data_IF_863012142507
#
_entry.id   IF_863012142507
#
_cell.length_a   1.000
_cell.length_b   1.000
_cell.length_c   1.000
_cell.angle_alpha   90.00
_cell.angle_beta   90.00
_cell.angle_gamma   90.00
#
_symmetry.space_group_name_H-M   'P 1'
#
loop_
_entity.id
_entity.type
_entity.pdbx_description
1 polymer ?
#
# COMPACT_ATOMS: atom_id res chain seq x y z
N UNK A 1 28.13 -36.84 -31.79
CA UNK A 1 28.04 -37.70 -30.61
C UNK A 1 27.41 -36.73 -29.72
N UNK A 2 26.32 -36.98 -28.59
CA UNK A 2 26.31 -36.22 -27.19
C UNK A 2 26.95 -36.99 -26.14
N UNK A 3 27.74 -36.33 -25.51
CA UNK A 3 28.49 -36.82 -24.33
C UNK A 3 27.47 -37.57 -23.57
N UNK A 4 27.35 -38.94 -22.85
CA UNK A 4 26.30 -38.96 -21.37
C UNK A 4 26.64 -38.42 -20.10
N UNK A 5 27.24 -36.96 -19.94
CA UNK A 5 26.95 -36.68 -19.02
C UNK A 5 26.25 -35.62 -18.18
N UNK A 6 25.76 -35.22 -19.09
CA UNK A 6 24.38 -34.46 -18.84
C UNK A 6 22.55 -34.97 -18.40
N UNK A 7 22.66 -36.07 -17.40
CA UNK A 7 21.48 -36.49 -16.94
C UNK A 7 21.82 -37.57 -15.90
N UNK A 8 21.95 -36.41 -15.04
CA UNK A 8 22.10 -36.77 -13.78
C UNK A 8 22.25 -35.69 -12.42
N UNK A 9 21.80 -34.71 -11.99
CA UNK A 9 21.68 -34.12 -10.97
C UNK A 9 20.06 -33.86 -10.60
N UNK A 10 18.97 -33.92 -11.57
CA UNK A 10 17.91 -33.22 -11.33
C UNK A 10 16.73 -34.39 -10.54
N UNK A 11 17.00 -35.21 -10.22
CA UNK A 11 16.47 -36.46 -9.54
C UNK A 11 17.06 -36.38 -7.72
N UNK A 12 16.07 -36.06 -7.33
CA UNK A 12 15.91 -35.82 -5.59
C UNK A 12 17.38 -35.03 -4.55
N UNK A 13 17.18 -33.48 -5.01
CA UNK A 13 17.48 -32.98 -3.81
C UNK A 13 16.20 -32.48 -3.38
N UNK A 14 16.83 -33.60 -2.18
CA UNK A 14 15.84 -33.63 -0.83
C UNK A 14 15.46 -32.01 -0.41
N UNK A 15 13.77 -32.15 -0.17
CA UNK A 15 13.04 -31.07 0.26
C UNK A 15 13.49 -30.48 1.67
N UNK A 16 14.22 -29.15 1.52
CA UNK A 16 14.81 -28.92 2.86
C UNK A 16 13.31 -28.53 3.32
N UNK A 17 13.07 -29.07 4.29
CA UNK A 17 11.79 -28.98 5.36
C UNK A 17 12.44 -28.37 7.18
N UNK A 18 12.48 -27.12 7.01
CA UNK A 18 12.73 -26.36 8.30
C UNK A 18 12.28 -27.01 10.02
N UNK A 19 13.26 -27.00 10.77
CA UNK A 19 12.58 -28.23 11.90
C UNK A 19 12.45 -27.26 13.50
N UNK A 20 12.69 -25.67 13.18
CA UNK A 20 12.72 -24.82 14.32
C UNK A 20 11.29 -24.20 14.44
N UNK A 21 11.16 -24.81 15.80
CA UNK A 21 9.57 -24.06 16.00
C UNK A 21 9.96 -22.63 16.92
N UNK A 22 11.22 -22.10 17.01
CA UNK A 22 11.20 -20.58 17.25
C UNK A 22 11.41 -19.41 16.57
N UNK A 23 10.80 -18.31 16.95
CA UNK A 23 11.33 -17.14 15.82
C UNK A 23 12.48 -16.85 15.48
N UNK A 24 13.53 -17.50 15.82
CA UNK A 24 14.61 -17.68 15.67
C UNK A 24 14.97 -18.80 16.27
N UNK A 25 16.25 -19.10 15.14
CA UNK A 25 16.91 -20.33 15.59
C UNK A 25 17.86 -20.65 16.36
N UNK A 26 18.12 -21.36 17.15
CA UNK A 26 19.25 -21.53 18.20
C UNK A 26 20.60 -20.63 18.13
N UNK A 27 21.37 -21.60 16.82
CA UNK A 27 22.14 -21.02 16.60
C UNK A 27 22.35 -19.85 16.50
N UNK A 28 21.76 -18.34 15.62
CA UNK A 28 21.62 -17.69 15.07
C UNK A 28 21.43 -16.70 16.73
N UNK A 29 20.01 -17.43 17.41
CA UNK A 29 19.92 -16.72 18.91
C UNK A 29 21.65 -16.59 19.62
N UNK A 30 21.58 -17.72 20.01
CA UNK A 30 23.02 -17.90 20.44
C UNK A 30 24.20 -16.79 20.44
N UNK A 31 24.50 -16.45 19.29
CA UNK A 31 25.54 -15.76 18.17
C UNK A 31 25.23 -14.46 18.35
N UNK A 32 23.79 -14.25 17.76
CA UNK A 32 23.49 -12.62 18.09
C UNK A 32 23.56 -12.44 19.47
N UNK A 33 23.20 -12.64 20.78
CA UNK A 33 23.60 -12.98 22.13
C UNK A 33 24.48 -12.30 22.52
N UNK A 34 25.38 -13.24 21.94
CA UNK A 34 27.20 -13.26 22.62
C UNK A 34 27.25 -12.05 21.91
N UNK A 35 27.48 -11.76 20.52
CA UNK A 35 28.35 -10.72 19.74
C UNK A 35 26.99 -9.45 20.29
N UNK A 36 26.25 -9.47 21.32
CA UNK A 36 25.16 -8.07 21.14
C UNK A 36 24.42 -7.35 20.48
N UNK A 37 24.47 -7.89 19.22
CA UNK A 37 23.37 -7.72 17.49
C UNK A 37 22.23 -7.85 17.84
N UNK A 38 21.41 -7.75 19.07
CA UNK A 38 19.80 -7.98 19.51
C UNK A 38 19.43 -6.44 18.97
N UNK A 39 18.27 -6.28 17.86
CA UNK A 39 17.65 -5.03 18.25
C UNK A 39 16.81 -4.72 19.19
N UNK A 40 16.19 -3.18 18.79
CA UNK A 40 15.69 -2.94 20.38
C UNK A 40 14.32 -3.66 20.60
N UNK A 41 13.64 -4.00 19.80
CA UNK A 41 12.46 -4.61 19.62
C UNK A 41 12.54 -6.66 19.80
N UNK A 42 13.52 -6.89 20.09
CA UNK A 42 14.16 -8.15 20.73
C UNK A 42 14.63 -8.32 21.61
N UNK A 43 14.83 -6.89 22.65
CA UNK A 43 15.14 -6.61 24.47
C UNK A 43 13.76 -6.62 25.06
N UNK A 44 14.04 -7.13 26.17
CA UNK A 44 13.35 -7.39 27.32
C UNK A 44 12.34 -5.63 27.42
N UNK A 45 11.47 -5.60 27.23
CA UNK A 45 11.10 -4.10 27.42
C UNK A 45 12.01 -2.73 26.82
N UNK A 46 12.74 -3.07 26.27
CA UNK A 46 14.09 -2.23 25.63
C UNK A 46 15.15 -2.45 26.36
N UNK A 47 14.88 -2.60 27.44
CA UNK A 47 16.18 -2.87 28.56
C UNK A 47 17.53 -3.38 28.11
N UNK A 48 19.09 -2.76 28.09
CA UNK A 48 19.48 -3.28 27.61
C UNK A 48 20.59 -4.35 27.72
N UNK A 49 20.72 -5.37 27.53
CA UNK A 49 21.29 -6.16 27.59
C UNK A 49 20.21 -7.74 28.07
N UNK A 50 19.28 -7.57 28.19
CA UNK A 50 18.28 -8.58 28.63
C UNK A 50 17.29 -8.84 27.56
N UNK A 51 17.82 -10.45 26.95
CA UNK A 51 17.50 -10.99 25.93
C UNK A 51 15.37 -11.25 25.92
N UNK A 52 14.70 -10.70 25.06
CA UNK A 52 13.83 -10.92 24.70
C UNK A 52 12.93 -11.89 23.60
N UNK A 53 12.26 -11.84 22.95
CA UNK A 53 11.77 -12.35 21.59
C UNK A 53 12.53 -12.49 20.72
N UNK A 54 13.37 -12.83 20.42
CA UNK A 54 14.33 -12.77 18.89
C UNK A 54 13.79 -13.55 17.53
N UNK A 55 13.74 -12.50 16.23
CA UNK A 55 13.02 -13.07 15.32
C UNK A 55 14.30 -12.71 14.65
N UNK A 56 14.70 -14.03 13.38
CA UNK A 56 15.46 -14.59 12.51
C UNK A 56 16.00 -13.58 11.70
N UNK A 57 16.62 -13.12 11.06
CA UNK A 57 17.09 -11.70 10.58
C UNK A 57 17.09 -12.17 9.17
N UNK A 58 17.29 -11.58 8.46
CA UNK A 58 17.75 -11.72 7.04
C UNK A 58 19.24 -11.67 6.58
N UNK A 59 19.55 -12.65 6.41
CA UNK A 59 20.98 -12.83 5.67
C UNK A 59 20.91 -13.11 4.22
N UNK A 60 22.02 -12.06 3.42
CA UNK A 60 21.76 -12.33 2.49
C UNK A 60 22.86 -13.58 2.17
N UNK A 61 22.26 -14.65 1.07
CA UNK A 61 23.57 -15.44 0.62
C UNK A 61 24.55 -14.95 0.36
N UNK A 62 25.74 -14.92 0.67
CA UNK A 62 27.25 -15.18 0.27
C UNK A 62 27.38 -16.30 -0.96
N UNK A 63 28.23 -16.03 -1.52
CA UNK A 63 28.65 -17.18 -2.63
C UNK A 63 29.01 -18.51 -2.22
N UNK A 64 29.37 -18.71 -0.56
CA UNK A 64 30.75 -19.52 0.14
C UNK A 64 29.43 -19.86 0.76
N UNK A 65 28.16 -19.48 1.07
CA UNK A 65 27.55 -20.42 2.11
C UNK A 65 26.76 -21.65 2.10
N UNK A 66 27.54 -22.37 2.95
CA UNK A 66 26.53 -24.02 2.92
C UNK A 66 24.90 -24.38 2.45
N UNK A 67 24.34 -25.10 1.76
CA UNK A 67 23.09 -25.01 2.19
C UNK A 67 22.18 -24.87 3.39
N UNK A 68 21.87 -23.90 3.99
CA UNK A 68 21.60 -24.01 5.22
C UNK A 68 20.51 -25.33 6.14
N UNK A 69 21.09 -25.86 6.99
CA UNK A 69 19.88 -27.29 7.42
C UNK A 69 18.78 -26.90 8.27
N UNK A 70 18.23 -28.35 8.15
CA UNK A 70 16.48 -28.07 8.41
C UNK A 70 16.24 -27.72 9.40
N UNK A 71 17.73 -27.38 10.73
CA UNK A 71 17.16 -26.91 12.46
C UNK A 71 17.35 -25.50 12.14
N UNK A 72 18.24 -24.83 10.91
CA UNK A 72 18.32 -23.36 10.80
C UNK A 72 16.94 -22.49 10.03
N UNK A 73 16.21 -23.76 9.94
CA UNK A 73 15.21 -22.70 9.28
C UNK A 73 13.77 -23.01 9.89
N UNK A 74 12.34 -22.30 9.72
CA UNK A 74 11.36 -22.27 10.63
C UNK A 74 10.64 -23.39 9.93
N UNK A 75 9.53 -23.48 10.74
CA UNK A 75 8.74 -24.69 10.23
C UNK A 75 7.18 -23.68 9.70
N UNK A 76 6.83 -24.55 8.77
CA UNK A 76 5.22 -23.29 8.24
C UNK A 76 4.56 -22.91 9.47
N UNK A 77 4.37 -23.68 10.35
CA UNK A 77 3.51 -23.48 11.51
C UNK A 77 4.69 -21.48 12.35
N UNK A 78 5.71 -21.98 12.86
CA UNK A 78 6.80 -21.34 13.16
C UNK A 78 6.70 -19.74 12.28
N UNK A 79 7.00 -19.61 10.90
CA UNK A 79 6.61 -18.81 9.99
C UNK A 79 5.26 -18.16 10.30
N UNK A 80 4.10 -18.70 10.29
CA UNK A 80 3.21 -18.17 10.44
C UNK A 80 3.16 -17.05 11.64
N UNK A 81 3.43 -18.04 12.69
CA UNK A 81 3.36 -17.26 14.38
C UNK A 81 4.40 -15.91 14.03
N UNK A 82 5.26 -16.31 13.06
CA UNK A 82 5.99 -15.08 13.44
C UNK A 82 5.73 -13.93 12.77
N UNK A 83 4.98 -14.16 11.39
CA UNK A 83 3.98 -13.05 10.43
C UNK A 83 2.91 -12.53 11.28
N UNK A 84 2.41 -13.06 12.37
CA UNK A 84 1.63 -12.91 13.14
C UNK A 84 1.93 -11.81 14.27
N UNK A 85 3.11 -12.45 14.91
CA UNK A 85 3.95 -11.38 15.85
C UNK A 85 3.94 -10.14 15.69
N UNK A 86 4.86 -9.98 14.28
CA UNK A 86 5.28 -9.05 13.45
C UNK A 86 4.27 -8.35 13.46
N UNK A 87 3.30 -8.56 12.72
CA UNK A 87 2.31 -7.88 12.36
C UNK A 87 1.05 -7.44 13.67
N UNK A 88 0.89 -7.54 14.29
CA UNK A 88 0.41 -7.65 15.96
C UNK A 88 0.67 -6.67 16.87
N UNK A 89 2.03 -7.26 17.21
CA UNK A 89 2.72 -7.27 18.95
C UNK A 89 3.69 -5.94 17.76
N UNK A 90 4.56 -5.89 17.28
CA UNK A 90 5.70 -4.83 16.67
C UNK A 90 5.34 -4.05 16.10
N UNK A 91 4.28 -4.08 15.42
CA UNK A 91 3.49 -3.03 14.51
C UNK A 91 2.48 -2.02 15.66
N UNK A 92 2.86 -2.90 16.49
CA UNK A 92 1.77 -1.46 17.44
C UNK A 92 2.70 -0.99 18.58
N UNK A 93 3.98 -1.44 18.95
CA UNK A 93 4.62 -1.04 19.40
C UNK A 93 5.56 0.45 19.19
N UNK A 94 4.54 1.14 20.42
CA UNK A 94 4.82 3.39 20.39
C UNK A 94 6.07 3.14 21.39
N UNK A 95 7.01 2.16 21.59
CA UNK A 95 8.20 2.65 22.46
C UNK A 95 9.39 3.37 21.57
N UNK A 96 8.81 3.24 20.47
CA UNK A 96 10.22 3.71 18.50
C UNK A 96 9.45 4.64 18.01
N UNK A 97 9.76 5.27 17.33
CA UNK A 97 9.26 5.47 15.79
C UNK A 97 9.06 4.81 15.07
N UNK A 98 7.74 4.99 14.26
CA UNK A 98 7.07 3.67 13.41
C UNK A 98 7.78 3.35 12.29
N UNK A 99 9.02 4.17 12.14
CA UNK A 99 9.67 3.72 11.23
C UNK A 99 11.16 2.89 11.47
N UNK A 100 11.28 2.97 12.82
CA UNK A 100 11.96 1.78 13.48
C UNK A 100 11.08 0.29 13.54
N UNK A 101 10.04 0.05 13.51
CA UNK A 101 9.45 -0.69 13.51
C UNK A 101 9.22 -1.22 12.22
N UNK A 102 8.98 -0.47 11.43
CA UNK A 102 9.04 -0.73 9.66
C UNK A 102 10.39 -1.52 9.28
N UNK A 103 11.75 -1.15 9.87
CA UNK A 103 12.81 -1.27 9.21
C UNK A 103 13.13 -2.80 9.93
N UNK A 104 12.67 -2.53 11.25
CA UNK A 104 13.05 -4.06 11.74
C UNK A 104 12.17 -5.23 11.17
N UNK A 105 10.26 -5.44 11.21
CA UNK A 105 9.52 -5.85 10.64
C UNK A 105 9.82 -5.95 9.17
N UNK A 106 10.10 -5.22 8.53
CA UNK A 106 10.66 -5.17 7.17
C UNK A 106 11.75 -6.30 6.85
N UNK A 107 13.00 -5.81 7.66
CA UNK A 107 13.93 -7.01 7.12
C UNK A 107 13.83 -8.95 8.07
N UNK A 108 12.98 -8.77 9.10
CA UNK A 108 12.45 -10.09 9.55
C UNK A 108 11.17 -10.58 8.25
N UNK A 109 10.87 -10.49 7.74
CA UNK A 109 9.89 -10.75 6.62
C UNK A 109 10.21 -11.01 5.34
N UNK A 110 11.63 -10.15 5.18
CA UNK A 110 12.53 -10.49 4.01
C UNK A 110 13.22 -11.97 4.28
N UNK A 111 13.43 -12.56 5.47
CA UNK A 111 13.64 -13.83 6.34
C UNK A 111 12.78 -14.62 5.85
N UNK A 112 11.74 -14.78 6.54
CA UNK A 112 10.30 -15.27 6.06
C UNK A 112 10.33 -15.69 4.45
N UNK A 113 10.36 -14.17 3.75
CA UNK A 113 10.38 -15.18 2.01
C UNK A 113 11.34 -15.27 1.80
N UNK A 114 12.19 -15.23 1.94
CA UNK A 114 13.51 -16.24 1.66
C UNK A 114 13.18 -17.63 2.03
N UNK A 115 12.70 -17.97 2.95
CA UNK A 115 12.51 -19.48 3.50
C UNK A 115 11.39 -20.33 2.96
N UNK A 116 10.43 -19.29 2.81
CA UNK A 116 9.33 -19.97 1.38
C UNK A 116 9.73 -19.95 0.91
N UNK A 117 11.27 -19.31 -0.23
CA UNK A 117 12.05 -20.08 -1.59
C UNK A 117 12.49 -21.34 -1.42
N UNK A 118 13.07 -21.50 -0.31
CA UNK A 118 14.43 -22.03 0.09
C UNK A 118 13.79 -23.82 0.50
N UNK A 119 12.38 -23.91 1.23
CA UNK A 119 11.56 -24.98 1.34
C UNK A 119 10.47 -25.05 0.65
N UNK A 120 10.50 -24.85 -0.95
CA UNK A 120 9.58 -24.91 -1.66
C UNK A 120 8.67 -24.84 -1.32
N UNK A 121 7.41 -24.06 -0.64
CA UNK A 121 6.36 -23.78 -0.45
C UNK A 121 5.87 -24.27 -1.17
N UNK A 122 4.42 -24.82 -1.24
CA UNK A 122 3.19 -24.72 -2.21
C UNK A 122 2.22 -23.43 -2.16
N UNK A 123 1.87 -23.33 -3.52
CA UNK A 123 1.13 -21.94 -3.56
C UNK A 123 -0.27 -21.98 -2.39
N UNK A 124 -0.67 -22.67 -1.72
CA UNK A 124 -1.49 -22.22 -0.74
C UNK A 124 -0.36 -21.75 0.97
N UNK A 125 0.12 -22.47 1.28
CA UNK A 125 1.36 -22.21 2.18
C UNK A 125 2.20 -20.63 1.82
N UNK A 126 2.23 -20.55 0.61
CA UNK A 126 2.95 -19.34 0.28
C UNK A 126 2.09 -18.33 0.30
N UNK A 127 0.97 -18.02 -0.34
CA UNK A 127 -0.14 -17.34 -0.86
C UNK A 127 -0.39 -17.33 1.23
N UNK A 128 -0.79 -17.93 2.17
CA UNK A 128 -0.96 -17.48 3.52
C UNK A 128 0.02 -16.95 4.29
N UNK A 129 1.45 -16.59 3.94
CA UNK A 129 2.24 -15.98 4.01
C UNK A 129 2.19 -14.47 3.29
N UNK A 130 2.20 -14.31 2.23
CA UNK A 130 2.70 -13.61 1.42
C UNK A 130 1.88 -12.77 1.68
N UNK A 131 -0.05 -12.52 1.61
CA UNK A 131 -1.01 -12.05 1.88
C UNK A 131 -0.78 -11.00 3.09
N UNK A 132 -0.72 -11.08 4.22
CA UNK A 132 -0.14 -9.97 5.25
C UNK A 132 0.76 -9.58 4.64
N UNK A 133 2.02 -9.77 4.22
CA UNK A 133 3.31 -9.25 3.74
C UNK A 133 3.00 -7.72 2.54
N UNK A 134 2.24 -8.72 1.61
CA UNK A 134 1.25 -7.27 1.12
C UNK A 134 0.96 -6.05 1.58
N UNK A 135 0.08 -6.46 2.67
CA UNK A 135 -0.40 -5.50 3.61
C UNK A 135 0.39 -4.69 4.53
N UNK A 136 1.16 -5.11 5.08
CA UNK A 136 2.17 -4.44 5.55
C UNK A 136 2.72 -3.11 4.76
N UNK A 137 3.05 -3.68 3.75
CA UNK A 137 3.81 -2.71 2.25
C UNK A 137 3.32 -2.01 2.03
N UNK A 138 1.99 -2.08 1.84
CA UNK A 138 0.87 -1.37 1.43
C UNK A 138 0.32 -0.27 2.20
N UNK A 139 0.73 -0.33 3.66
CA UNK A 139 0.03 0.08 4.74
C UNK A 139 1.36 1.30 5.15
N UNK A 140 2.58 0.63 5.31
CA UNK A 140 3.66 1.04 5.54
C UNK A 140 4.30 2.71 4.14
N UNK A 141 3.99 1.90 3.23
CA UNK A 141 4.23 3.02 1.76
C UNK A 141 3.59 4.02 1.92
N UNK A 142 2.16 3.89 2.58
CA UNK A 142 1.41 5.54 2.86
C UNK A 142 2.11 5.78 4.08
N UNK A 143 1.97 4.95 5.28
CA UNK A 143 2.45 5.19 6.42
C UNK A 143 3.65 6.59 6.64
N UNK A 144 4.73 6.41 5.99
CA UNK A 144 6.07 6.56 6.00
C UNK A 144 6.35 7.91 4.57
N UNK A 145 5.23 8.09 3.79
CA UNK A 145 5.20 8.63 2.71
C UNK A 145 5.86 9.77 2.48
N UNK A 146 6.34 10.67 4.36
CA UNK A 146 6.50 12.11 4.38
C UNK A 146 7.88 11.98 4.29
N UNK A 147 8.41 10.58 5.20
CA UNK A 147 9.53 10.55 5.66
C UNK A 147 10.79 10.65 4.47
N UNK A 148 12.05 11.19 5.18
CA UNK A 148 13.10 11.41 4.08
C UNK A 148 13.56 10.05 3.25
N UNK A 149 13.99 10.60 2.33
CA UNK A 149 14.70 9.08 1.50
C UNK A 149 16.12 8.38 2.20
N UNK A 150 16.30 8.80 3.39
CA UNK A 150 17.65 8.56 3.62
C UNK A 150 17.02 7.52 5.31
N UNK A 151 15.50 7.94 5.80
CA UNK A 151 15.04 7.23 6.50
C UNK A 151 14.23 6.24 6.19
N UNK A 152 13.47 6.17 4.70
CA UNK A 152 12.47 5.60 3.98
C UNK A 152 12.48 5.85 2.49
N UNK A 153 13.18 4.63 1.91
CA UNK A 153 13.44 4.54 0.59
C UNK A 153 11.46 3.77 -0.08
N UNK A 154 11.08 4.79 -0.71
CA UNK A 154 9.46 4.60 -1.04
C UNK A 154 9.79 3.45 -2.16
N UNK A 155 10.92 3.67 -3.25
CA UNK A 155 10.94 2.47 -4.63
C UNK A 155 11.44 1.15 -4.06
N UNK A 156 12.30 1.35 -2.32
CA UNK A 156 12.90 0.08 -2.42
C UNK A 156 11.48 -0.49 -1.35
N UNK A 157 10.74 -0.20 -1.18
CA UNK A 157 9.12 -0.75 -0.51
C UNK A 157 8.18 -1.25 -1.42
N UNK A 158 8.14 -0.21 -2.95
CA UNK A 158 7.17 -0.43 -3.80
C UNK A 158 7.79 -1.67 -4.74
N UNK A 159 9.12 -1.68 -4.66
CA UNK A 159 9.41 -3.37 -5.59
C UNK A 159 9.45 -4.25 -4.55
N UNK A 160 9.69 -4.12 -3.33
CA UNK A 160 9.25 -5.40 -2.43
C UNK A 160 7.30 -5.77 -2.47
N UNK A 161 6.84 -4.60 -2.42
CA UNK A 161 5.21 -4.66 -2.76
C UNK A 161 4.87 -6.02 -3.92
N UNK A 162 5.49 -5.24 -5.11
CA UNK A 162 5.16 -6.07 -6.38
C UNK A 162 5.70 -7.10 -6.60
N UNK A 163 7.13 -7.58 -5.69
CA UNK A 163 7.28 -8.81 -5.59
C UNK A 163 6.60 -9.85 -4.83
N UNK A 164 5.82 -9.39 -3.96
CA UNK A 164 4.72 -9.83 -3.41
C UNK A 164 3.87 -10.59 -3.53
N UNK A 165 3.05 -9.17 -4.04
CA UNK A 165 1.71 -8.74 -5.11
C UNK A 165 1.86 -10.21 -6.35
N UNK A 166 3.17 -9.83 -7.06
CA UNK A 166 3.22 -11.25 -7.96
C UNK A 166 3.40 -12.47 -7.69
N UNK A 167 4.29 -12.38 -6.49
CA UNK A 167 3.99 -13.65 -6.18
C UNK A 167 2.68 -14.20 -5.19
N UNK A 168 1.90 -14.01 -4.58
CA UNK A 168 0.82 -14.29 -4.17
C UNK A 168 -0.08 -14.40 -5.65
N UNK A 169 -0.22 -13.61 -6.52
CA UNK A 169 -0.92 -13.58 -7.62
C UNK A 169 -0.93 -14.65 -8.75
N UNK A 170 0.42 -15.07 -8.69
CA UNK A 170 0.90 -16.48 -9.13
C UNK A 170 0.07 -17.50 -8.61
N UNK A 171 0.16 -17.39 -7.04
CA UNK A 171 -0.19 -18.48 -6.47
C UNK A 171 -1.36 -18.64 -6.28
N UNK A 172 -2.41 -17.30 -6.10
CA UNK A 172 -4.08 -17.66 -7.11
C UNK A 172 -4.12 -18.61 -8.28
N UNK A 173 -3.46 -17.93 -9.33
CA UNK A 173 -3.48 -18.84 -10.87
C UNK A 173 -3.19 -20.06 -10.29
N UNK A 174 -2.27 -20.45 -9.62
CA UNK A 174 -1.94 -22.32 -9.85
C UNK A 174 -2.81 -22.75 -8.85
N UNK A 175 -3.47 -22.20 -8.09
CA UNK A 175 -5.07 -22.90 -7.29
C UNK A 175 -6.02 -22.43 -8.23
N UNK A 176 -6.05 -21.73 -8.67
CA UNK A 176 -7.51 -21.96 -10.03
C UNK A 176 -7.31 -23.35 -10.76
N UNK A 177 -6.03 -23.31 -11.27
CA UNK A 177 -5.79 -24.67 -12.14
C UNK A 177 -6.15 -26.13 -11.20
N UNK A 178 -5.82 -26.02 -9.57
CA UNK A 178 -5.70 -27.24 -9.17
C UNK A 178 -7.09 -27.51 -8.81
N UNK A 179 -8.26 -28.25 -9.85
CA UNK A 179 -9.09 -28.61 -9.11
C UNK A 179 -9.49 -29.87 -8.06
N UNK A 180 -8.69 -30.48 -7.63
CA UNK A 180 -7.87 -31.61 -6.85
C UNK A 180 -8.58 -31.10 -5.55
N UNK A 181 -8.38 -29.76 -5.01
CA UNK A 181 -7.71 -28.87 -3.80
C UNK A 181 -9.15 -27.95 -3.52
N UNK A 182 -9.90 -27.33 -4.94
CA UNK A 182 -10.86 -26.80 -4.70
C UNK A 182 -12.19 -26.77 -3.56
N UNK A 183 -11.47 -26.25 -1.81
CA UNK A 183 -11.94 -26.44 -1.14
C UNK A 183 -12.00 -24.68 -0.43
N UNK A 184 -11.97 -23.60 -1.37
CA UNK A 184 -11.81 -22.27 -0.87
C UNK A 184 -12.49 -22.02 0.00
N UNK A 185 -12.38 -21.16 1.35
CA UNK A 185 -13.62 -21.38 2.47
C UNK A 185 -13.61 -19.52 2.13
N UNK A 186 -15.10 -19.39 2.43
CA UNK A 186 -15.60 -17.74 2.50
C UNK A 186 -14.35 -16.30 2.53
N UNK A 187 -13.71 -17.01 3.79
CA UNK A 187 -12.10 -16.11 3.90
C UNK A 187 -10.76 -16.27 2.95
N UNK A 188 -10.79 -17.10 1.97
CA UNK A 188 -9.94 -17.12 1.28
C UNK A 188 -10.34 -16.52 -0.08
N UNK A 189 -11.84 -16.42 -0.26
CA UNK A 189 -11.97 -15.35 -1.09
C UNK A 189 -12.18 -14.40 -1.14
N UNK A 190 -12.37 -13.62 0.09
CA UNK A 190 -12.56 -12.45 0.90
C UNK A 190 -11.04 -11.69 0.58
N UNK A 191 -9.86 -12.46 1.02
CA UNK A 191 -8.47 -12.64 1.26
C UNK A 191 -8.11 -12.34 -0.32
N UNK A 192 -8.46 -12.79 -1.59
CA UNK A 192 -8.54 -12.97 -3.04
C UNK A 192 -8.94 -11.21 -3.10
N UNK A 193 -10.24 -11.38 -2.92
CA UNK A 193 -10.71 -9.61 -3.59
C UNK A 193 -10.33 -8.98 -3.27
N UNK A 194 -9.42 -8.49 -1.76
CA UNK A 194 -8.90 -7.97 -1.07
C UNK A 194 -7.63 -7.16 -1.67
N UNK A 195 -6.07 -8.75 -1.89
CA UNK A 195 -5.25 -8.48 -2.45
C UNK A 195 -5.24 -8.39 -4.06
N UNK A 196 -6.24 -9.25 -5.02
CA UNK A 196 -6.78 -8.25 -6.15
C UNK A 196 -6.88 -6.70 -6.47
N UNK A 197 -7.67 -6.19 -5.36
CA UNK A 197 -7.90 -4.89 -5.13
C UNK A 197 -6.74 -3.90 -4.58
N UNK A 198 -6.06 -4.35 -3.97
CA UNK A 198 -4.46 -4.09 -3.49
C UNK A 198 -3.79 -3.80 -5.18
N UNK A 199 -3.33 -4.66 -5.75
CA UNK A 199 -2.83 -4.72 -7.16
C UNK A 199 -3.45 -3.72 -8.23
N UNK A 200 -4.70 -3.39 -7.75
CA UNK A 200 -5.45 -2.53 -8.95
C UNK A 200 -4.84 -1.33 -8.47
N UNK A 201 -5.08 -0.96 -7.19
CA UNK A 201 -4.90 0.38 -7.02
C UNK A 201 -3.55 0.84 -6.93
N UNK A 202 -2.51 -0.06 -6.06
CA UNK A 202 -0.92 0.20 -6.58
C UNK A 202 -0.45 0.33 -7.87
N UNK A 203 -0.57 -0.35 -8.98
CA UNK A 203 -0.29 -0.66 -10.38
C UNK A 203 -2.28 0.42 -11.18
N UNK A 204 -2.38 1.50 -10.42
CA UNK A 204 -2.97 2.02 -10.63
C UNK A 204 -2.75 3.18 -12.19
N UNK A 205 -3.19 2.77 -13.55
CA UNK A 205 -2.87 3.04 -14.87
C UNK A 205 -1.46 2.26 -15.70
N UNK A 206 -1.25 1.13 -15.11
CA UNK A 206 -0.61 0.25 -15.49
C UNK A 206 -1.77 -0.75 -16.52
N UNK A 207 -1.04 -1.02 -17.86
CA UNK A 207 -1.93 -1.50 -18.72
C UNK A 207 -2.02 -3.29 -17.92
N UNK A 208 -1.13 -3.81 -17.37
CA UNK A 208 -0.99 -5.03 -17.25
C UNK A 208 -1.66 -5.26 -15.96
N UNK A 209 -2.41 -4.41 -15.01
CA UNK A 209 -3.49 -4.23 -14.03
C UNK A 209 -4.72 -4.48 -14.86
N UNK A 210 -5.31 -3.47 -15.68
CA UNK A 210 -5.97 -3.27 -16.40
C UNK A 210 -6.26 -4.57 -17.07
N UNK A 211 -5.63 -5.36 -18.00
CA UNK A 211 -5.48 -6.67 -18.60
C UNK A 211 -5.82 -8.13 -17.93
N UNK A 212 -5.44 -8.08 -16.07
CA UNK A 212 -5.48 -8.85 -15.19
C UNK A 212 -7.04 -9.00 -14.81
N UNK A 213 -7.54 -7.56 -14.22
CA UNK A 213 -9.01 -7.26 -13.83
C UNK A 213 -9.63 -7.87 -14.72
N UNK A 214 -9.65 -8.27 -16.44
CA UNK A 214 -10.69 -8.26 -17.15
C UNK A 214 -10.36 -10.55 -16.82
N UNK A 215 -9.35 -10.92 -16.40
CA UNK A 215 -9.25 -12.53 -16.49
C UNK A 215 -9.50 -13.16 -14.92
N UNK A 216 -10.06 -11.88 -13.91
CA UNK A 216 -10.35 -12.41 -12.85
C UNK A 216 -11.67 -13.20 -12.68
N UNK A 217 -11.43 -14.64 -11.99
CA UNK A 217 -12.44 -15.02 -11.87
C UNK A 217 -14.06 -14.19 -11.34
N UNK A 218 -15.69 -14.54 -11.59
CA UNK A 218 -16.67 -13.86 -11.50
C UNK A 218 -16.68 -13.71 -10.20
N UNK A 219 -16.58 -13.74 -8.71
CA UNK A 219 -16.50 -14.07 -7.14
C UNK A 219 -15.79 -12.33 -7.48
N UNK A 220 -14.61 -12.47 -8.18
CA UNK A 220 -13.49 -11.24 -7.43
C UNK A 220 -14.26 -9.77 -8.46
N UNK A 221 -14.99 -10.30 -9.85
CA UNK A 221 -14.47 -9.32 -10.11
C UNK A 221 -16.35 -8.23 -9.90
N UNK A 222 -17.25 -9.24 -8.79
CA UNK A 222 -18.38 -9.19 -8.25
C UNK A 222 -17.97 -8.14 -7.40
N UNK A 223 -16.81 -8.25 -6.71
CA UNK A 223 -17.10 -7.69 -5.65
C UNK A 223 -17.15 -6.25 -5.09
N UNK A 224 -17.74 -5.60 -4.51
CA UNK A 224 -18.18 -4.46 -4.22
C UNK A 224 -16.50 -3.34 -4.11
N UNK A 225 -15.56 -3.77 -3.42
CA UNK A 225 -14.31 -3.40 -3.52
C UNK A 225 -13.12 -3.33 -4.72
N UNK A 226 -13.54 -4.28 -5.32
CA UNK A 226 -12.80 -4.52 -6.26
C UNK A 226 -13.62 -3.77 -7.46
N UNK A 227 -14.73 -3.90 -8.22
CA UNK A 227 -15.50 -2.58 -8.55
C UNK A 227 -14.98 -1.68 -8.95
N UNK A 228 -14.61 -1.21 -7.43
CA UNK A 228 -14.24 0.46 -6.95
C UNK A 228 -13.34 0.86 -8.07
N UNK A 229 -12.08 -0.39 -7.60
CA UNK A 229 -11.13 -0.52 -7.55
C UNK A 229 -10.64 -0.56 -9.42
N UNK A 230 -10.99 -1.21 -10.10
CA UNK A 230 -11.70 -1.25 -11.53
C UNK A 230 -12.42 -0.04 -11.95
N UNK A 231 -12.87 0.17 -11.79
CA UNK A 231 -13.78 1.15 -12.31
C UNK A 231 -12.97 2.82 -12.22
N UNK A 232 -12.08 2.67 -11.56
CA UNK A 232 -10.97 3.68 -10.99
C UNK A 232 -9.98 3.47 -12.14
N UNK A 233 -9.33 2.34 -12.64
CA UNK A 233 -8.35 1.75 -13.44
C UNK A 233 -9.15 2.12 -14.95
N UNK A 234 -9.99 2.08 -14.94
CA UNK A 234 -11.22 2.66 -16.13
C UNK A 234 -10.95 3.68 -16.26
N UNK A 235 -11.32 4.71 -15.83
CA UNK A 235 -11.31 6.09 -15.71
C UNK A 235 -10.26 6.41 -15.58
N UNK A 236 -8.70 6.06 -15.07
CA UNK A 236 -8.00 6.75 -15.34
C UNK A 236 -7.15 6.45 -16.89
N UNK A 237 -7.12 5.18 -17.10
CA UNK A 237 -7.39 4.91 -18.73
C UNK A 237 -7.82 6.00 -19.65
N UNK A 238 -9.21 6.19 -19.77
CA UNK A 238 -9.80 6.99 -20.33
C UNK A 238 -9.41 8.63 -19.86
N UNK A 239 -8.22 9.05 -19.19
CA UNK A 239 -8.22 10.22 -18.64
C UNK A 239 -8.95 10.89 -17.92
N UNK A 240 -10.08 10.58 -17.57
CA UNK A 240 -10.99 11.00 -16.34
C UNK A 240 -10.46 10.68 -14.67
N UNK A 241 -9.76 11.79 -14.84
CA UNK A 241 -9.12 11.98 -13.07
C UNK A 241 -9.84 12.60 -12.57
N UNK A 242 -11.10 13.54 -12.62
CA UNK A 242 -12.13 13.39 -11.59
C UNK A 242 -12.62 12.24 -11.32
N UNK A 243 -13.07 11.25 -12.14
CA UNK A 243 -13.82 10.23 -11.85
C UNK A 243 -13.09 9.09 -10.85
N UNK A 244 -11.52 9.40 -11.29
CA UNK A 244 -10.43 8.58 -10.37
C UNK A 244 -10.27 9.29 -8.84
N UNK A 245 -10.36 10.53 -8.99
CA UNK A 245 -10.20 11.31 -7.52
C UNK A 245 -11.62 10.92 -6.38
N UNK A 246 -12.91 11.28 -7.12
CA UNK A 246 -14.15 11.11 -6.78
C UNK A 246 -14.40 9.76 -6.40
N UNK A 247 -13.32 8.70 -6.73
CA UNK A 247 -13.53 7.51 -6.12
C UNK A 247 -12.48 6.70 -4.99
N UNK A 248 -11.54 7.86 -4.76
CA UNK A 248 -10.64 7.37 -3.90
C UNK A 248 -11.16 7.50 -1.99
N UNK A 249 -12.02 8.81 -1.77
CA UNK A 249 -12.74 8.70 -0.94
C UNK A 249 -13.46 7.39 -0.31
N UNK A 250 -14.30 6.75 -1.61
CA UNK A 250 -15.07 5.58 -1.26
C UNK A 250 -14.11 4.03 -1.05
N UNK A 251 -13.10 4.16 -1.39
CA UNK A 251 -11.87 3.15 -1.03
C UNK A 251 -12.34 2.50 0.82
N UNK A 252 -11.94 1.05 1.02
CA UNK A 252 -11.51 1.15 2.29
C UNK A 252 -10.32 1.34 3.24
N UNK A 253 -10.00 2.24 4.91
CA UNK A 253 -8.67 1.87 5.15
C UNK A 253 -7.00 1.97 4.29
N UNK A 254 -7.02 1.05 3.81
CA UNK A 254 -5.62 0.60 3.12
C UNK A 254 -5.64 1.15 1.75
N UNK A 255 -6.87 0.44 0.95
CA UNK A 255 -6.59 0.96 -0.15
C UNK A 255 -6.97 2.06 -0.31
N UNK A 256 -7.17 3.12 0.29
CA UNK A 256 -7.91 4.21 0.33
C UNK A 256 -5.86 4.96 0.60
N UNK A 257 -4.94 4.23 1.44
CA UNK A 257 -4.10 5.06 1.68
C UNK A 257 -3.05 4.78 0.93
N UNK A 258 -2.91 3.58 0.22
CA UNK A 258 -2.07 3.31 -1.04
C UNK A 258 -2.94 4.07 -2.23
N UNK A 259 -4.13 4.26 -2.27
CA UNK A 259 -4.22 5.14 -4.08
C UNK A 259 -3.83 6.68 -3.69
N UNK A 260 -3.73 7.17 -2.28
CA UNK A 260 -3.43 8.28 -2.12
C UNK A 260 -1.90 8.70 -2.33
N UNK A 261 -0.93 8.00 -2.29
CA UNK A 261 0.65 8.15 -2.38
C UNK A 261 0.74 8.36 -4.14
N UNK A 262 -0.48 7.94 -4.63
CA UNK A 262 -0.66 8.56 -6.25
C UNK A 262 -1.33 10.19 -6.70
N UNK A 263 -2.08 10.87 -4.80
CA UNK A 263 -3.10 11.54 -4.92
C UNK A 263 -1.73 13.16 -5.65
N UNK A 264 -0.81 13.34 -5.04
CA UNK A 264 -0.01 14.42 -5.63
C UNK A 264 0.54 14.64 -7.29
N UNK A 265 0.42 13.34 -8.03
CA UNK A 265 0.63 13.11 -9.24
C UNK A 265 -0.45 13.79 -9.99
N UNK A 266 -1.74 12.93 -9.46
CA UNK A 266 -2.94 13.46 -9.92
C UNK A 266 -3.35 14.53 -9.87
N UNK A 267 -3.49 15.17 -8.76
CA UNK A 267 -3.73 16.65 -8.50
C UNK A 267 -2.73 17.33 -9.42
N UNK A 268 -0.84 17.58 -9.64
CA UNK A 268 -0.14 18.28 -10.96
C UNK A 268 -0.87 17.49 -11.88
N UNK A 269 -1.94 16.63 -12.53
CA UNK A 269 -1.98 15.98 -13.84
C UNK A 269 -3.13 17.52 -13.98
N UNK A 270 -4.14 17.17 -12.83
CA UNK A 270 -5.73 17.80 -12.80
C UNK A 270 -5.41 19.65 -13.04
N UNK A 271 -4.51 20.09 -12.43
CA UNK A 271 -3.84 21.59 -12.50
C UNK A 271 -3.44 21.85 -13.84
N UNK A 272 -2.64 20.95 -14.66
CA UNK A 272 -2.15 21.00 -15.95
C UNK A 272 -2.91 20.96 -17.02
N UNK A 273 -4.36 19.78 -17.12
CA UNK A 273 -5.40 20.04 -17.85
C UNK A 273 -5.98 21.06 -17.66
N UNK A 274 -6.43 21.77 -16.71
CA UNK A 274 -7.01 23.34 -16.68
C UNK A 274 -6.44 24.37 -17.29
N UNK A 275 -4.99 24.46 -17.28
CA UNK A 275 -3.89 24.91 -18.10
C UNK A 275 -4.43 24.86 -19.53
N UNK A 276 -4.80 24.25 -20.05
CA UNK A 276 -5.43 24.05 -21.21
C UNK A 276 -6.86 24.16 -21.42
N UNK A 277 -7.74 23.70 -21.06
CA UNK A 277 -8.93 23.39 -20.50
C UNK A 277 -9.55 24.86 -20.73
N UNK A 278 -9.10 25.77 -19.96
CA UNK A 278 -9.21 27.49 -19.35
C UNK A 278 -8.46 28.31 -19.97
N UNK A 279 -8.12 29.29 -21.05
CA UNK A 279 -7.52 30.06 -21.56
C UNK A 279 -8.14 31.25 -20.81
N UNK A 280 -7.37 32.50 -20.79
CA UNK A 280 -7.74 33.93 -20.06
C UNK A 280 -9.23 34.33 -20.17
N UNK A 281 -10.14 33.79 -20.67
CA UNK A 281 -11.45 34.04 -20.27
C UNK A 281 -12.06 33.53 -19.75
N UNK A 282 -11.68 32.70 -18.57
CA UNK A 282 -12.34 32.16 -17.66
C UNK A 282 -11.50 31.50 -16.20
N UNK A 283 -11.82 31.83 -15.16
CA UNK A 283 -11.45 31.68 -14.16
C UNK A 283 -12.21 30.34 -13.27
N UNK A 284 -11.44 29.71 -12.65
CA UNK A 284 -11.61 28.37 -12.13
C UNK A 284 -12.23 28.59 -10.97
N UNK A 285 -13.25 28.07 -10.31
CA UNK A 285 -13.39 28.72 -8.54
C UNK A 285 -12.80 27.83 -7.94
N UNK A 286 -12.43 28.50 -6.64
CA UNK A 286 -11.38 27.62 -5.68
C UNK A 286 -11.79 26.53 -5.14
N UNK A 287 -13.37 27.19 -4.32
CA UNK A 287 -14.05 25.67 -3.55
C UNK A 287 -14.60 24.92 -4.92
N UNK A 288 -14.24 24.80 -6.44
CA UNK A 288 -14.39 23.73 -7.03
C UNK A 288 -13.18 22.83 -7.15
N UNK A 289 -11.98 23.10 -6.98
CA UNK A 289 -10.51 22.85 -7.16
C UNK A 289 -10.20 22.28 -6.02
N UNK A 290 -10.98 22.93 -4.48
CA UNK A 290 -10.50 22.09 -3.16
C UNK A 290 -11.27 20.36 -3.24
N UNK A 291 -12.82 20.71 -3.86
CA UNK A 291 -13.50 19.48 -3.94
C UNK A 291 -12.59 18.45 -4.85
N UNK A 292 -12.36 18.69 -5.97
CA UNK A 292 -12.10 18.11 -6.85
C UNK A 292 -10.58 17.28 -7.18
N UNK A 293 -9.84 18.15 -6.07
CA UNK A 293 -8.72 18.14 -5.73
C UNK A 293 -8.28 17.26 -4.58
N UNK A 294 -9.37 16.79 -3.67
CA UNK A 294 -10.00 16.45 -2.28
C UNK A 294 -8.85 16.87 -2.01
N UNK A 295 -8.53 18.47 -1.55
CA UNK A 295 -7.76 19.40 -0.84
C UNK A 295 -8.51 20.18 0.64
N UNK A 296 -8.36 19.70 1.47
CA UNK A 296 -9.18 19.75 2.47
C UNK A 296 -8.97 21.76 3.26
N UNK A 297 -8.12 22.73 2.96
CA UNK A 297 -7.56 23.56 3.27
C UNK A 297 -7.65 24.63 1.60
N UNK A 298 -7.70 26.00 1.99
CA UNK A 298 -7.35 26.71 1.17
C UNK A 298 -6.14 27.29 0.74
N UNK A 299 -5.53 28.06 1.98
CA UNK A 299 -4.05 27.61 2.18
C UNK A 299 -3.17 26.45 1.22
N UNK A 300 -3.60 25.17 1.57
CA UNK A 300 -3.36 23.95 0.90
C UNK A 300 -3.11 24.16 -0.68
N UNK A 301 -4.23 24.22 -0.70
CA UNK A 301 -4.73 24.59 -2.82
C UNK A 301 -3.91 25.95 -2.82
N UNK A 302 -3.42 27.26 -2.20
CA UNK A 302 -2.92 28.30 -2.45
C UNK A 302 -1.28 27.60 -2.54
N UNK A 303 -0.62 27.31 -1.73
CA UNK A 303 0.67 26.71 -1.59
C UNK A 303 0.92 25.70 -3.20
N UNK A 304 0.04 24.55 -3.37
CA UNK A 304 -0.09 23.95 -5.08
C UNK A 304 0.27 24.51 -6.02
N UNK A 305 -0.99 25.23 -6.60
CA UNK A 305 -1.38 26.36 -7.08
C UNK A 305 0.16 27.20 -7.62
N UNK A 306 0.80 27.88 -5.79
CA UNK A 306 1.92 28.86 -6.64
C UNK A 306 2.90 27.54 -6.51
N UNK A 307 3.53 26.53 -5.80
CA UNK A 307 4.46 25.39 -6.65
C UNK A 307 4.50 25.42 -8.14
N UNK A 308 3.42 25.20 -8.99
CA UNK A 308 3.51 25.04 -10.29
C UNK A 308 2.74 26.62 -10.86
N UNK A 309 3.26 27.73 -10.11
CA UNK A 309 3.22 28.55 -11.03
C UNK A 309 1.36 29.51 -11.15
N UNK A 310 0.76 29.13 -10.69
CA UNK A 310 -0.63 29.21 -10.42
C UNK A 310 -1.43 30.76 -10.03
N UNK A 311 -1.54 31.81 -10.27
CA UNK A 311 -2.06 33.05 -9.74
C UNK A 311 -3.02 32.78 -8.81
N UNK A 312 -3.59 32.82 -7.59
CA UNK A 312 -4.81 32.41 -7.04
C UNK A 312 -5.21 33.81 -6.70
N UNK A 313 -7.03 34.27 -7.00
CA UNK A 313 -7.55 35.37 -6.41
C UNK A 313 -7.00 36.01 -5.19
N UNK A 314 -6.73 37.34 -4.95
CA UNK A 314 -6.40 37.91 -3.61
C UNK A 314 -8.14 38.42 -3.15
N UNK A 315 -9.08 38.08 -3.75
CA UNK A 315 -10.78 38.02 -3.40
C UNK A 315 -10.72 36.58 -2.74
N UNK A 316 -11.69 36.43 -1.52
CA UNK A 316 -11.93 35.33 -1.07
C UNK A 316 -13.08 35.18 -0.90
N UNK A 317 -13.81 34.14 -1.30
CA UNK A 317 -15.20 34.02 -0.79
C UNK A 317 -15.43 32.89 0.32
N UNK A 318 -16.76 33.05 0.71
CA UNK A 318 -16.90 32.01 2.12
C UNK A 318 -17.24 30.70 1.26
N UNK A 319 -16.48 29.56 1.51
CA UNK A 319 -17.37 28.05 0.80
C UNK A 319 -18.29 28.56 0.67
N UNK A 320 -19.34 28.16 -0.34
CA UNK A 320 -20.59 27.50 -0.61
C UNK A 320 -20.92 26.22 -0.17
N UNK A 321 -22.14 26.16 0.49
CA UNK A 321 -22.55 24.75 0.88
C UNK A 321 -23.42 24.29 0.02
N UNK A 322 -22.84 23.37 -0.72
CA UNK A 322 -23.54 23.17 -1.76
C UNK A 322 -24.66 21.85 -0.80
N UNK A 323 -26.05 22.53 -0.94
CA UNK A 323 -27.14 22.07 -0.32
C UNK A 323 -27.44 20.72 -1.15
N UNK A 324 -27.87 19.46 -1.04
CA UNK A 324 -27.87 18.66 -1.72
C UNK A 324 -29.55 18.43 -2.39
N UNK A 325 -29.92 18.26 -3.54
CA UNK A 325 -30.92 18.65 -4.61
C UNK A 325 -32.60 17.57 -3.63
N UNK A 326 -31.60 16.67 -2.47
CA UNK A 326 -32.84 16.07 -2.23
C UNK A 326 -33.95 16.25 -1.14
N UNK A 327 -33.54 17.61 -0.89
CA UNK A 327 -34.34 18.81 -0.03
C UNK A 327 -35.50 19.69 -0.38
N UNK A 328 -35.30 20.10 -1.64
CA UNK A 328 -35.51 21.58 -2.27
C UNK A 328 -36.80 21.30 -3.22
N UNK A 329 -38.26 21.81 -3.16
CA UNK A 329 -39.24 21.33 -3.73
C UNK A 329 -39.56 22.24 -4.65
N UNK A 330 -38.70 23.89 -4.96
CA UNK A 330 -38.61 24.92 -6.14
C UNK A 330 -37.29 25.56 -6.29
N UNK A 331 -36.92 25.85 -7.56
CA UNK A 331 -35.67 26.31 -8.33
C UNK A 331 -35.37 27.89 -7.57
N UNK A 332 -36.46 28.55 -7.09
CA UNK A 332 -36.05 29.94 -6.56
C UNK A 332 -35.98 30.38 -5.47
N UNK A 333 -35.72 28.92 -4.66
CA UNK A 333 -35.28 29.22 -3.07
C UNK A 333 -33.63 28.69 -2.91
N UNK A 334 -32.46 29.04 -3.58
CA UNK A 334 -31.43 28.31 -3.21
C UNK A 334 -30.94 29.60 -2.32
N UNK A 335 -31.36 29.38 -1.22
CA UNK A 335 -30.12 29.89 0.35
C UNK A 335 -29.34 29.02 0.58
N UNK A 336 -28.19 29.72 -0.57
CA UNK A 336 -26.66 29.31 0.12
C UNK A 336 -26.59 29.49 1.51
N UNK A 337 -26.97 27.94 2.65
CA UNK A 337 -26.76 27.99 3.72
C UNK A 337 -25.31 27.71 4.27
N UNK A 338 -25.05 29.17 5.40
CA UNK A 338 -23.73 29.00 5.64
C UNK A 338 -23.47 28.54 6.76
N UNK A 339 -22.56 27.69 6.73
CA UNK A 339 -21.97 27.02 7.90
C UNK A 339 -20.58 27.57 8.79
N UNK A 340 -20.73 28.64 10.50
CA UNK A 340 -20.06 29.16 11.15
C UNK A 340 -18.76 28.17 11.34
N UNK A 341 -17.80 28.99 10.56
CA UNK A 341 -16.31 28.10 10.75
C UNK A 341 -15.54 27.64 9.82
N UNK A 342 -16.08 27.64 8.42
CA UNK A 342 -15.79 27.01 6.84
C UNK A 342 -14.57 28.69 6.73
N UNK A 343 -13.25 28.38 6.53
CA UNK A 343 -12.90 29.59 6.21
C UNK A 343 -12.50 30.37 4.96
N UNK A 344 -11.97 31.19 4.39
CA UNK A 344 -12.15 31.95 3.33
C UNK A 344 -11.46 31.09 2.08
N UNK A 345 -12.10 30.85 1.17
CA UNK A 345 -11.79 30.43 -0.07
C UNK A 345 -11.21 31.38 -1.10
N UNK A 346 -10.29 30.99 -1.87
CA UNK A 346 -9.94 31.76 -3.03
C UNK A 346 -10.70 32.14 -3.69
N UNK A 347 -11.69 33.08 -4.46
CA UNK A 347 -12.63 33.42 -5.29
C UNK A 347 -12.50 32.78 -6.84
N UNK A 348 -11.21 32.59 -7.32
CA UNK A 348 -11.36 32.16 -8.25
C UNK A 348 -9.92 31.89 -8.36
N UNK A 349 -8.78 30.95 -9.01
CA UNK A 349 -7.74 30.82 -9.54
C UNK A 349 -7.91 30.31 -11.21
N UNK A 350 -6.26 31.56 -11.66
CA UNK A 350 -5.96 31.83 -13.07
C UNK A 350 -5.58 30.57 -13.25
N UNK A 351 -5.93 30.35 -14.73
CA UNK A 351 -5.42 29.81 -15.85
C UNK A 351 -5.29 30.07 -16.80
N UNK A 352 -3.50 29.78 -17.13
CA UNK A 352 -3.18 29.97 -18.59
C UNK A 352 -1.99 29.12 -18.45
N UNK A 353 -1.89 28.78 -20.21
CA UNK A 353 -1.19 27.63 -20.62
C UNK A 353 0.89 27.77 -20.18
N UNK A 354 0.87 29.20 -20.43
CA UNK A 354 2.45 29.99 -20.38
C UNK A 354 2.60 29.64 -18.68
N UNK A 355 1.99 29.82 -17.46
CA UNK A 355 2.14 30.02 -16.83
C UNK A 355 2.74 28.79 -15.73
N UNK A 356 2.10 27.10 -15.92
CA UNK A 356 2.47 26.69 -15.40
C UNK A 356 4.38 26.25 -15.84
N UNK A 357 4.45 25.98 -14.52
CA UNK A 357 6.03 25.60 -14.32
C UNK A 357 6.02 24.30 -14.52
N UNK A 358 6.54 23.56 -15.69
CA UNK A 358 6.41 22.14 -16.19
C UNK A 358 7.55 21.42 -16.04
N UNK A 359 8.70 22.42 -15.64
CA UNK A 359 10.00 21.81 -15.02
C UNK A 359 9.99 21.42 -13.38
N UNK A 360 8.88 21.92 -12.97
CA UNK A 360 8.76 22.24 -11.35
C UNK A 360 8.31 20.53 -10.78
N UNK A 361 9.17 19.68 -9.73
CA UNK A 361 8.88 18.55 -9.62
C UNK A 361 7.65 18.25 -8.96
N UNK A 362 6.86 17.45 -8.70
CA UNK A 362 5.48 16.87 -8.53
C UNK A 362 5.68 17.15 -7.15
N UNK A 363 4.92 17.94 -6.09
CA UNK A 363 4.65 18.05 -4.73
C UNK A 363 4.94 16.66 -4.09
N UNK A 364 5.92 16.36 -3.18
CA UNK A 364 6.29 14.78 -2.14
C UNK A 364 4.79 15.01 -1.90
N UNK A 365 5.29 13.37 -1.84
CA UNK A 365 3.36 12.82 -0.81
C UNK A 365 3.27 12.90 0.24
N UNK A 366 2.02 12.97 1.14
CA UNK A 366 2.04 13.80 2.10
C UNK A 366 0.30 12.56 3.14
N UNK A 367 0.58 12.79 4.03
CA UNK A 367 -0.42 11.97 5.07
C UNK A 367 -2.17 13.22 4.52
N UNK A 368 -3.19 12.49 4.39
CA UNK A 368 -4.31 12.94 3.95
C UNK A 368 -5.19 13.09 4.74
N UNK A 369 -6.05 13.99 5.64
CA UNK A 369 -6.88 13.65 6.89
C UNK A 369 -8.10 13.16 6.48
N UNK A 370 -8.58 12.81 4.96
CA UNK A 370 -9.66 11.86 4.98
C UNK A 370 -9.04 10.07 5.18
N UNK A 371 -7.93 9.96 4.80
CA UNK A 371 -7.14 8.50 4.60
C UNK A 371 -6.84 8.47 6.04
N UNK A 372 -6.83 9.47 6.85
CA UNK A 372 -6.01 9.06 8.12
C UNK A 372 -7.49 8.65 9.15
N UNK A 373 -8.07 9.45 8.91
CA UNK A 373 -9.41 9.24 9.52
C UNK A 373 -9.98 7.71 9.37
N UNK A 374 -10.06 7.33 7.86
CA UNK A 374 -10.19 5.97 8.00
C UNK A 374 -9.24 5.05 8.73
N UNK A 375 -7.98 5.48 8.11
CA UNK A 375 -6.93 4.38 9.42
C UNK A 375 -7.19 4.39 11.12
N UNK A 376 -7.49 5.83 11.19
CA UNK A 376 -8.04 5.62 12.89
C UNK A 376 -9.16 4.25 13.41
N UNK A 377 -10.07 4.04 11.88
CA UNK A 377 -11.22 3.53 12.85
C UNK A 377 -10.42 1.78 12.58
N UNK A 378 -10.05 1.80 12.75
CA UNK A 378 -9.56 0.11 12.01
C UNK A 378 -8.61 -0.05 13.10
N UNK A 379 -8.57 -1.33 13.65
CA UNK A 379 -7.43 -2.23 14.38
C UNK A 379 -6.50 -2.57 13.10
N UNK A 380 -5.43 -1.98 13.02
CA UNK A 380 -4.58 -2.11 12.38
C UNK A 380 -3.92 -3.84 12.28
N UNK A 381 -3.70 -4.70 13.11
CA UNK A 381 -3.64 -5.76 12.92
C UNK A 381 -4.49 -6.80 12.65
N UNK A 382 -5.70 -6.37 13.02
CA UNK A 382 -6.82 -7.15 11.82
C UNK A 382 -6.71 -7.12 10.31
N UNK A 383 -6.75 -5.69 10.23
CA UNK A 383 -6.32 -5.29 8.54
C UNK A 383 -5.56 -5.79 7.97
N UNK A 384 -3.79 -5.71 8.45
CA UNK A 384 -2.91 -6.58 8.14
C UNK A 384 -2.52 -8.16 8.04
N UNK A 385 -3.61 -8.65 8.71
CA UNK A 385 -3.76 -10.13 8.70
C UNK A 385 -4.76 -10.10 8.22
N UNK A 386 -5.52 -9.15 7.51
CA UNK A 386 -6.76 -9.67 6.62
C UNK A 386 -7.42 -10.74 7.14
N UNK A 387 -7.88 -10.13 8.39
CA UNK A 387 -9.53 -10.44 9.71
C UNK A 387 -9.86 -10.31 9.29
N UNK A 388 -10.36 -8.41 8.89
CA UNK A 388 -11.04 -7.46 8.69
C UNK A 388 -10.75 -6.67 7.49
N UNK A 389 -11.71 -6.36 6.32
CA UNK A 389 -11.77 -5.72 5.07
C UNK A 389 -12.07 -4.39 4.86
N UNK A 390 -13.39 -3.78 5.52
CA UNK A 390 -14.35 -3.01 5.66
C UNK A 390 -14.27 -2.20 7.24
#
# INVERSE_FOLDING_TARGET
>A
MRSPLEKCDFLQMAKIQGTCNEFCPNAEMKMRVRERMLHFFELKNGQKNVPGILVKEFTRSAADVKMPKGEDMRTMECLTRTVEYLLKEIVMDNRMPYRMAYDFIFDRLRAVRREIVIQMFDAQQTAKLLEPIVMFLAYSRYRLCDEPIELFDAKICDQHLQDCLTGVLRCYKTLDEDESKSRHTIRDIQRRCFIESVYQVFNLGCPESMERALTLPDHVRQDPTFKICFQMSLFYHQGNLYRVLMGLPKLPHILCALAATKLQTMRRRVLQMFTHAYNKQFDVPGSYLLRVMLIDTPEHLKQQCGHYGLEVSKEFERVPVLCSRSIVQTPRQTKVLHIPGAGSVPKAVRFNKSDFINSAETIKEQHEPFVDSKLKLVYLPEVLLLKKFV
#
